data_IF_860878797586
#
_entry.id   IF_860878797586
#
_cell.length_a   1.000
_cell.length_b   1.000
_cell.length_c   1.000
_cell.angle_alpha   90.00
_cell.angle_beta   90.00
_cell.angle_gamma   90.00
#
_symmetry.space_group_name_H-M   'P 1'
#
loop_
_entity.id
_entity.type
_entity.pdbx_description
1 polymer ?
#
# COMPACT_ATOMS: atom_id res chain seq x y z
N UNK A 1 2.93 20.27 21.06
CA UNK A 1 4.07 19.34 19.74
C UNK A 1 5.94 20.36 19.41
N UNK A 2 6.86 19.63 20.00
CA UNK A 2 7.36 20.82 20.11
C UNK A 2 9.06 19.88 19.40
N UNK A 3 9.95 20.64 18.50
CA UNK A 3 10.94 20.02 17.95
C UNK A 3 12.07 19.37 18.57
N UNK A 4 12.35 19.71 20.29
CA UNK A 4 12.94 18.61 21.02
C UNK A 4 12.39 17.28 21.21
N UNK A 5 11.18 17.36 21.47
CA UNK A 5 10.16 16.17 21.28
C UNK A 5 10.05 15.09 20.00
N UNK A 6 10.42 15.91 18.74
CA UNK A 6 10.75 15.52 17.29
C UNK A 6 11.90 14.78 17.04
N UNK A 7 13.06 16.02 17.81
CA UNK A 7 14.39 15.30 17.39
C UNK A 7 14.62 14.43 18.68
N UNK A 8 14.83 13.23 18.86
CA UNK A 8 15.39 12.48 19.43
C UNK A 8 16.42 12.31 20.08
N UNK A 9 17.51 11.21 19.42
CA UNK A 9 18.60 11.26 20.24
C UNK A 9 19.40 12.41 19.42
N UNK A 10 19.52 12.49 18.47
CA UNK A 10 20.26 13.62 17.39
C UNK A 10 19.12 14.55 16.67
N UNK A 11 19.81 15.89 17.13
CA UNK A 11 18.85 17.55 16.36
C UNK A 11 18.92 16.80 15.16
N UNK A 12 17.26 17.05 14.80
CA UNK A 12 17.30 16.58 13.21
C UNK A 12 17.11 15.44 12.90
N UNK A 13 17.01 14.21 13.49
CA UNK A 13 16.43 13.06 13.70
C UNK A 13 15.40 12.46 13.35
N UNK A 14 13.83 13.22 13.82
CA UNK A 14 12.66 13.30 13.65
C UNK A 14 12.71 11.73 14.18
N UNK A 15 13.61 10.69 15.21
CA UNK A 15 12.68 9.80 16.03
C UNK A 15 12.10 9.80 16.80
N UNK A 16 11.38 11.27 17.46
CA UNK A 16 10.67 11.12 18.03
C UNK A 16 9.27 11.01 17.86
N UNK A 17 8.86 11.10 16.20
CA UNK A 17 7.19 11.37 15.70
C UNK A 17 6.66 10.42 16.29
N UNK A 18 7.04 9.02 16.01
CA UNK A 18 5.77 8.26 16.24
C UNK A 18 5.55 7.90 18.28
N UNK A 19 6.37 8.69 19.11
CA UNK A 19 6.05 8.99 20.70
C UNK A 19 5.51 10.23 20.77
N UNK A 20 5.52 11.02 19.48
CA UNK A 20 4.77 12.40 19.52
C UNK A 20 3.05 11.97 19.27
N UNK A 21 3.30 11.35 18.42
CA UNK A 21 1.78 10.72 17.33
C UNK A 21 0.87 9.76 18.61
N UNK A 22 1.86 9.03 19.03
CA UNK A 22 0.99 8.19 20.43
C UNK A 22 0.50 9.00 21.82
N UNK A 23 1.44 10.25 21.95
CA UNK A 23 0.80 11.27 22.79
C UNK A 23 -0.01 11.58 22.78
N UNK A 24 -0.19 12.09 21.22
CA UNK A 24 -1.29 13.31 20.92
C UNK A 24 -3.10 12.13 21.05
N UNK A 25 -2.71 10.33 20.31
CA UNK A 25 -4.02 9.78 20.09
C UNK A 25 -4.01 9.33 22.13
N UNK A 26 -3.30 8.98 22.62
CA UNK A 26 -3.53 8.67 24.06
C UNK A 26 -4.33 10.67 24.01
N UNK A 27 -3.95 10.92 24.52
CA UNK A 27 -5.09 12.46 24.85
C UNK A 27 -5.74 12.57 23.98
N UNK A 28 -6.22 12.26 22.84
CA UNK A 28 -7.34 12.27 22.08
C UNK A 28 -8.09 11.15 23.00
N UNK A 29 -8.00 9.99 22.75
CA UNK A 29 -8.95 9.00 23.19
C UNK A 29 -9.23 9.29 25.25
N UNK A 30 -8.12 9.69 26.16
CA UNK A 30 -8.75 9.62 27.09
C UNK A 30 -8.84 10.83 27.51
N UNK A 31 -9.34 11.69 26.48
CA UNK A 31 -9.78 13.19 27.17
C UNK A 31 -11.78 13.33 25.87
N UNK A 32 -11.04 13.31 24.80
CA UNK A 32 -12.19 13.44 24.12
C UNK A 32 -12.92 12.32 23.52
N UNK A 33 -12.53 11.06 23.61
CA UNK A 33 -13.32 9.90 23.08
C UNK A 33 -14.65 9.59 23.65
N UNK A 34 -15.19 10.23 24.68
CA UNK A 34 -16.27 10.04 25.15
C UNK A 34 -17.39 11.19 24.23
N UNK A 35 -16.79 12.26 23.76
CA UNK A 35 -17.01 13.05 23.54
C UNK A 35 -17.40 13.56 21.77
N UNK A 36 -16.24 12.35 21.37
CA UNK A 36 -15.86 12.07 19.96
C UNK A 36 -17.41 11.31 19.56
N UNK A 37 -17.70 10.10 20.75
CA UNK A 37 -18.22 9.24 20.30
C UNK A 37 -19.80 9.52 20.65
N UNK A 38 -19.68 10.75 20.68
CA UNK A 38 -21.29 12.09 20.27
C UNK A 38 -21.79 12.04 19.06
N UNK A 39 -22.88 11.51 18.40
CA UNK A 39 -23.28 11.66 17.37
C UNK A 39 -23.59 13.38 16.85
N UNK A 40 -23.76 13.84 17.21
CA UNK A 40 -23.62 15.91 17.19
C UNK A 40 -21.94 15.82 17.00
N UNK A 41 -21.16 15.29 17.34
CA UNK A 41 -19.87 15.74 17.13
C UNK A 41 -18.58 14.42 15.91
N UNK A 42 -19.88 13.84 15.20
CA UNK A 42 -19.48 13.61 13.87
C UNK A 42 -19.50 13.85 12.59
N UNK A 43 -20.56 15.10 12.59
CA UNK A 43 -20.73 16.23 11.20
C UNK A 43 -21.39 15.57 10.57
N UNK A 44 -22.87 14.76 10.93
CA UNK A 44 -23.56 14.15 9.95
C UNK A 44 -24.55 15.14 9.37
N UNK A 45 -24.70 16.59 10.47
CA UNK A 45 -26.02 17.04 9.39
C UNK A 45 -25.38 18.94 10.00
N UNK A 46 -25.26 19.87 8.63
CA UNK A 46 -24.57 20.67 8.25
C UNK A 46 -25.06 22.02 9.32
N UNK A 47 -26.35 21.95 9.81
CA UNK A 47 -26.66 22.82 10.92
C UNK A 47 -26.64 22.74 12.11
N UNK A 48 -27.05 21.20 12.59
CA UNK A 48 -27.25 20.68 13.95
C UNK A 48 -26.01 19.82 14.34
N UNK A 49 -24.76 19.67 13.68
CA UNK A 49 -23.70 18.75 14.04
C UNK A 49 -22.38 19.72 13.61
N UNK A 50 -21.15 19.44 14.72
CA UNK A 50 -20.20 20.00 14.65
C UNK A 50 -19.06 18.53 14.22
N UNK A 51 -17.99 18.54 13.17
CA UNK A 51 -16.90 18.08 13.30
C UNK A 51 -15.75 18.09 14.18
N UNK A 52 -16.08 17.61 14.92
CA UNK A 52 -14.87 17.96 16.37
C UNK A 52 -13.51 17.19 15.85
N UNK A 53 -13.30 15.91 15.23
CA UNK A 53 -12.49 15.74 14.73
C UNK A 53 -11.64 15.75 13.59
N UNK A 54 -12.08 16.53 12.84
CA UNK A 54 -11.44 17.49 11.68
C UNK A 54 -11.46 18.28 12.16
N UNK A 55 -12.68 19.29 12.56
CA UNK A 55 -12.11 20.84 12.75
C UNK A 55 -11.27 21.09 13.76
N UNK A 56 -11.56 20.51 15.11
CA UNK A 56 -11.12 20.64 16.49
C UNK A 56 -9.52 19.56 16.85
N UNK A 57 -9.74 18.60 15.94
CA UNK A 57 -8.70 18.32 16.66
C UNK A 57 -7.53 17.92 15.58
N UNK A 58 -8.32 17.77 14.48
CA UNK A 58 -7.24 17.06 13.18
C UNK A 58 -6.14 18.71 12.86
N UNK A 59 -7.39 19.54 12.93
CA UNK A 59 -6.74 21.02 11.44
C UNK A 59 -5.47 21.97 12.72
N UNK A 60 -5.68 21.93 13.88
CA UNK A 60 -4.77 22.40 14.57
C UNK A 60 -3.45 21.39 14.73
N UNK A 61 -3.54 19.68 14.98
CA UNK A 61 -2.43 18.96 14.73
C UNK A 61 -1.35 19.09 13.82
N UNK A 62 -2.23 19.23 12.36
CA UNK A 62 -2.09 20.05 11.29
C UNK A 62 -0.85 21.07 11.21
N UNK A 63 -1.76 21.74 11.33
CA UNK A 63 -0.99 23.20 11.46
C UNK A 63 0.38 23.56 11.94
N UNK A 64 -0.22 23.03 13.63
CA UNK A 64 1.53 22.76 14.22
C UNK A 64 2.12 21.93 13.85
N UNK A 65 2.06 21.23 12.97
CA UNK A 65 3.21 20.15 12.40
C UNK A 65 3.39 20.42 11.63
N UNK A 66 2.51 21.52 10.40
CA UNK A 66 3.49 22.21 8.92
C UNK A 66 4.19 23.52 9.57
N UNK A 67 3.53 24.08 10.65
CA UNK A 67 4.61 25.32 11.34
C UNK A 67 5.69 25.20 11.76
N UNK A 68 5.06 23.91 12.75
CA UNK A 68 6.51 23.94 13.92
C UNK A 68 7.66 22.39 13.29
N UNK A 69 7.04 21.33 12.31
CA UNK A 69 7.76 20.26 11.69
C UNK A 69 7.63 20.20 10.72
N UNK A 70 7.75 21.52 10.06
CA UNK A 70 7.74 21.05 8.45
C UNK A 70 9.13 20.06 7.68
N UNK A 71 10.33 20.31 8.44
CA UNK A 71 11.12 19.25 8.08
C UNK A 71 10.34 17.63 7.93
N UNK A 72 9.63 17.03 8.48
CA UNK A 72 8.93 16.06 8.47
C UNK A 72 8.59 15.80 7.31
N UNK A 73 8.37 16.52 6.15
CA UNK A 73 7.62 16.82 5.05
C UNK A 73 8.80 16.87 4.17
N UNK A 74 10.00 17.23 4.22
CA UNK A 74 11.04 17.28 3.89
C UNK A 74 11.59 16.26 2.81
N UNK A 75 11.56 16.09 1.44
CA UNK A 75 12.11 14.34 0.85
C UNK A 75 13.58 15.01 0.67
N UNK A 76 14.58 15.51 1.15
CA UNK A 76 15.80 15.96 0.77
C UNK A 76 16.54 15.16 1.61
N UNK A 77 16.12 13.77 2.56
CA UNK A 77 17.02 13.11 3.21
C UNK A 77 16.18 11.36 2.45
N UNK A 78 16.11 10.87 1.53
CA UNK A 78 15.06 9.69 1.07
C UNK A 78 15.16 8.63 2.30
N UNK A 79 15.98 8.64 2.83
CA UNK A 79 15.84 7.21 4.04
C UNK A 79 15.30 8.00 5.00
N UNK A 80 15.29 9.17 5.78
CA UNK A 80 14.26 9.69 6.71
C UNK A 80 12.90 9.82 6.17
N UNK A 81 12.90 10.00 4.92
CA UNK A 81 11.04 9.66 4.17
C UNK A 81 10.55 8.67 4.01
N UNK A 82 11.25 7.25 3.86
CA UNK A 82 11.26 6.07 3.91
C UNK A 82 12.17 5.37 3.84
N UNK A 83 12.47 4.62 4.82
CA UNK A 83 13.14 3.45 4.77
C UNK A 83 12.77 2.27 6.18
N UNK A 84 12.76 1.03 5.94
CA UNK A 84 12.87 0.06 6.89
C UNK A 84 13.61 -0.57 7.70
N UNK A 85 13.21 -0.07 8.88
CA UNK A 85 13.65 -0.39 10.13
C UNK A 85 15.11 -0.67 10.86
N UNK A 86 15.39 -0.25 12.17
CA UNK A 86 15.07 -0.21 13.52
C UNK A 86 14.61 1.16 13.96
N UNK A 87 13.97 2.02 12.93
CA UNK A 87 12.52 2.82 14.09
C UNK A 87 11.45 3.31 12.93
N UNK A 88 10.73 3.26 11.97
CA UNK A 88 9.30 3.58 11.43
C UNK A 88 9.78 4.82 10.62
N UNK A 89 9.65 4.72 9.09
CA UNK A 89 9.59 5.82 8.60
C UNK A 89 8.26 6.75 8.55
N UNK A 90 8.74 8.48 8.44
CA UNK A 90 7.80 9.17 9.16
C UNK A 90 6.48 9.51 8.38
N UNK A 91 6.63 8.92 6.69
CA UNK A 91 5.13 8.84 5.71
C UNK A 91 4.48 7.44 6.50
N UNK A 92 4.84 6.62 6.49
CA UNK A 92 4.15 5.55 6.92
C UNK A 92 3.43 5.35 8.68
N UNK A 93 4.72 5.91 9.47
CA UNK A 93 4.15 6.49 10.82
C UNK A 93 3.06 7.39 10.48
N UNK A 94 2.95 8.74 10.10
CA UNK A 94 2.09 9.28 9.52
C UNK A 94 0.43 8.74 9.18
N UNK A 95 1.11 8.06 8.20
CA UNK A 95 -0.36 7.27 7.72
C UNK A 95 -1.18 6.31 8.66
N UNK A 96 -0.02 5.55 9.42
CA UNK A 96 -0.78 4.81 10.45
C UNK A 96 -1.42 6.10 11.72
N UNK A 97 -0.79 7.06 12.09
CA UNK A 97 -1.51 7.96 13.15
C UNK A 97 -2.73 8.48 12.60
N UNK A 98 -2.15 8.83 11.31
CA UNK A 98 -4.47 9.02 10.41
C UNK A 98 -4.99 8.09 10.63
N UNK A 99 -4.97 6.67 10.49
CA UNK A 99 -5.64 5.44 10.22
C UNK A 99 -5.98 5.94 11.97
N UNK A 100 -5.41 5.74 12.67
CA UNK A 100 -5.73 5.55 14.15
C UNK A 100 -6.67 6.37 14.41
N UNK A 101 -6.25 7.48 14.18
CA UNK A 101 -7.44 8.50 13.79
C UNK A 101 -9.05 8.08 13.65
N UNK A 102 -8.86 7.63 12.15
CA UNK A 102 -10.14 7.68 11.54
C UNK A 102 -10.75 6.29 12.12
N UNK A 103 -10.27 5.73 13.11
CA UNK A 103 -11.22 4.72 13.73
C UNK A 103 -11.97 5.26 14.64
N UNK A 104 -11.72 6.97 15.40
CA UNK A 104 -12.43 7.35 15.99
C UNK A 104 -13.92 7.83 15.15
N UNK A 105 -13.84 7.75 14.03
CA UNK A 105 -14.99 8.29 13.22
C UNK A 105 -16.03 6.91 13.56
N UNK A 106 -17.23 7.06 13.91
CA UNK A 106 -18.38 5.83 13.90
C UNK A 106 -19.18 5.82 13.33
N UNK A 107 -19.27 7.00 11.87
CA UNK A 107 -19.70 7.43 10.80
C UNK A 107 -18.99 6.81 9.49
N UNK A 108 -19.73 6.41 8.08
CA UNK A 108 -19.23 6.28 7.29
C UNK A 108 -18.81 7.37 6.78
N UNK A 109 -19.95 8.39 6.82
CA UNK A 109 -19.86 9.24 6.44
C UNK A 109 -19.01 10.35 6.78
N UNK A 110 -18.42 10.48 8.32
CA UNK A 110 -17.48 11.53 9.05
C UNK A 110 -16.27 10.55 8.76
N UNK A 111 -16.24 9.23 8.26
CA UNK A 111 -14.96 8.85 7.94
C UNK A 111 -14.42 8.90 6.51
N UNK A 112 -16.09 9.49 5.50
CA UNK A 112 -15.19 10.06 4.23
C UNK A 112 -14.45 10.99 4.21
N UNK A 113 -15.79 12.79 4.96
CA UNK A 113 -15.22 13.90 5.33
C UNK A 113 -13.91 14.12 6.03
N UNK A 114 -13.60 12.97 6.66
CA UNK A 114 -12.31 12.89 7.45
C UNK A 114 -11.11 12.69 6.49
N UNK A 115 -11.40 11.68 5.51
CA UNK A 115 -10.48 11.55 4.43
C UNK A 115 -10.34 12.64 3.15
N UNK A 116 -11.26 13.01 2.61
CA UNK A 116 -11.28 13.80 1.59
C UNK A 116 -11.14 15.40 1.96
N UNK A 117 -11.49 15.71 3.06
CA UNK A 117 -11.49 17.11 3.15
C UNK A 117 -10.59 17.64 4.47
N UNK A 118 -10.13 16.86 5.03
CA UNK A 118 -9.13 16.89 6.19
C UNK A 118 -7.72 16.60 6.21
N UNK A 119 -8.29 14.93 5.29
CA UNK A 119 -6.31 14.58 5.45
C UNK A 119 -6.07 14.45 4.24
N UNK A 120 -6.98 14.98 3.10
CA UNK A 120 -6.09 15.32 1.77
C UNK A 120 -4.96 16.09 1.94
N UNK A 121 -5.37 17.75 2.73
CA UNK A 121 -3.79 18.70 2.67
C UNK A 121 -2.84 17.93 3.25
N UNK A 122 -2.95 17.13 4.23
CA UNK A 122 -1.86 16.47 4.64
C UNK A 122 -0.93 15.17 3.92
N UNK A 123 -1.97 15.06 3.16
CA UNK A 123 -1.38 13.92 2.09
C UNK A 123 -0.66 14.61 1.02
N UNK A 124 -0.84 15.81 0.26
CA UNK A 124 -0.38 16.77 -0.53
C UNK A 124 0.79 17.49 0.05
N UNK A 125 1.29 17.39 1.48
CA UNK A 125 2.24 18.30 1.96
C UNK A 125 3.39 17.55 2.14
N UNK A 126 3.12 15.87 1.64
CA UNK A 126 4.43 14.95 1.18
C UNK A 126 4.13 14.73 -0.53
N UNK A 127 5.85 15.78 -0.83
CA UNK A 127 5.91 15.55 -2.17
C UNK A 127 6.91 14.24 -2.84
N UNK A 128 5.59 12.87 -3.28
CA UNK A 128 6.03 11.71 -3.46
C UNK A 128 6.47 11.79 -4.69
N UNK A 129 6.56 12.70 -5.63
CA UNK A 129 6.77 12.44 -6.72
C UNK A 129 8.53 13.05 -6.66
N UNK A 130 8.56 14.01 -5.70
CA UNK A 130 10.52 14.74 -5.70
C UNK A 130 10.60 13.37 -4.67
N UNK A 131 10.08 12.83 -3.75
CA UNK A 131 11.09 11.32 -2.96
C UNK A 131 11.33 10.38 -4.04
N UNK A 132 10.55 10.06 -5.22
CA UNK A 132 10.55 8.74 -6.02
C UNK A 132 11.60 9.49 -6.96
N UNK A 133 11.66 10.00 -7.39
CA UNK A 133 12.70 11.54 -8.56
C UNK A 133 14.58 11.08 -8.01
N UNK A 134 14.23 11.44 -6.46
CA UNK A 134 15.52 11.62 -5.64
C UNK A 134 16.41 10.12 -5.50
N UNK A 135 15.01 9.51 -5.44
CA UNK A 135 15.53 7.76 -5.33
C UNK A 135 15.89 7.13 -6.56
N UNK A 136 15.02 7.38 -7.65
CA UNK A 136 15.57 7.39 -8.94
C UNK A 136 16.93 7.43 -8.85
N UNK A 137 17.56 8.71 -8.80
CA UNK A 137 18.80 9.89 -9.31
C UNK A 137 19.49 8.77 -7.95
N UNK A 138 19.35 8.15 -6.87
CA UNK A 138 20.20 7.58 -5.77
C UNK A 138 20.96 6.01 -6.78
N UNK A 139 19.83 5.23 -7.00
CA UNK A 139 19.60 3.94 -7.96
C UNK A 139 20.36 4.52 -9.23
N UNK A 140 20.07 5.11 -9.94
CA UNK A 140 20.73 5.52 -11.35
C UNK A 140 22.21 5.52 -11.26
N UNK A 141 22.70 6.64 -10.11
CA UNK A 141 23.82 6.73 -9.39
C UNK A 141 25.25 5.76 -9.56
N UNK A 142 24.05 4.72 -8.44
CA UNK A 142 25.02 3.00 -8.16
C UNK A 142 24.93 1.99 -9.51
N UNK A 143 24.18 2.11 -10.69
CA UNK A 143 23.97 1.74 -11.86
C UNK A 143 25.37 2.15 -12.74
N UNK A 144 25.52 3.49 -12.46
CA UNK A 144 26.42 4.49 -13.08
C UNK A 144 27.91 3.85 -12.75
N UNK A 145 27.60 3.94 -11.72
CA UNK A 145 29.05 3.83 -11.04
C UNK A 145 29.58 2.12 -11.50
N UNK A 146 28.76 1.31 -11.20
CA UNK A 146 28.87 -0.16 -11.34
C UNK A 146 29.30 -0.86 -12.39
N UNK A 147 29.73 0.04 -14.16
CA UNK A 147 29.83 0.28 -14.99
C UNK A 147 31.51 0.19 -14.64
N UNK A 148 32.35 0.64 -14.10
CA UNK A 148 33.91 1.19 -14.40
C UNK A 148 34.15 0.21 -12.82
N UNK A 149 33.20 -0.38 -11.85
CA UNK A 149 33.68 -1.61 -10.98
C UNK A 149 34.26 -2.49 -11.75
N UNK A 150 35.87 -3.25 -11.42
CA UNK A 150 36.16 -4.32 -11.79
C UNK A 150 35.76 -5.86 -11.23
N UNK A 151 35.84 -6.40 -12.25
CA UNK A 151 35.15 -8.20 -11.23
C UNK A 151 35.29 -8.52 -10.40
N UNK A 152 34.67 -8.69 -9.25
CA UNK A 152 34.80 -9.28 -8.27
C UNK A 152 35.25 -11.35 -7.93
N UNK A 153 36.01 -11.64 -7.49
CA UNK A 153 36.58 -13.12 -7.61
C UNK A 153 35.08 -13.68 -7.40
N UNK A 154 34.34 -13.29 -6.17
CA UNK A 154 33.36 -14.27 -5.37
C UNK A 154 31.65 -13.15 -5.39
N UNK A 155 30.96 -13.32 -6.69
CA UNK A 155 30.10 -12.73 -6.63
C UNK A 155 28.55 -13.46 -7.62
N UNK A 156 27.78 -13.28 -6.90
CA UNK A 156 26.23 -14.12 -7.34
C UNK A 156 26.13 -13.89 -9.21
N UNK A 157 26.71 -12.81 -9.31
CA UNK A 157 26.31 -13.08 -10.63
C UNK A 157 28.40 -12.18 -11.54
N UNK A 158 28.34 -12.62 -12.38
CA UNK A 158 29.70 -12.01 -12.55
C UNK A 158 29.94 -10.98 -13.38
N UNK A 159 28.67 -10.22 -13.25
CA UNK A 159 29.53 -8.43 -13.81
C UNK A 159 28.66 -7.73 -12.72
N UNK A 160 29.54 -6.44 -12.20
CA UNK A 160 29.15 -5.90 -11.62
C UNK A 160 27.60 -4.98 -11.51
N UNK A 161 27.89 -4.70 -12.86
CA UNK A 161 26.56 -3.81 -13.33
C UNK A 161 24.99 -4.68 -13.69
N UNK A 162 25.10 -6.44 -13.87
CA UNK A 162 24.07 -7.31 -13.36
C UNK A 162 24.28 -7.15 -12.01
N UNK A 163 24.57 -7.35 -11.18
CA UNK A 163 24.42 -7.28 -9.34
C UNK A 163 24.00 -6.02 -9.07
N UNK A 164 24.21 -4.73 -9.47
CA UNK A 164 23.84 -3.63 -9.08
C UNK A 164 22.09 -3.06 -10.16
N UNK A 165 21.97 -3.79 -11.34
CA UNK A 165 20.96 -3.83 -11.64
C UNK A 165 19.53 -5.10 -10.90
N UNK A 166 20.17 -5.97 -10.65
CA UNK A 166 19.55 -6.67 -9.21
C UNK A 166 19.10 -5.99 -8.28
N UNK A 167 20.00 -5.49 -7.47
CA UNK A 167 19.89 -5.00 -6.37
C UNK A 167 19.45 -3.53 -6.51
N UNK A 168 19.23 -2.89 -7.78
CA UNK A 168 18.08 -1.71 -7.93
C UNK A 168 16.98 -1.86 -8.01
N UNK A 169 16.62 -3.09 -8.38
CA UNK A 169 15.33 -3.59 -9.05
C UNK A 169 14.74 -4.25 -7.27
N UNK A 170 15.31 -5.17 -6.86
CA UNK A 170 15.31 -5.83 -5.31
C UNK A 170 14.83 -4.11 -4.50
N UNK A 171 15.59 -3.18 -3.98
CA UNK A 171 15.26 -2.13 -3.55
C UNK A 171 14.33 -0.94 -4.20
N UNK A 172 13.96 -1.15 -5.26
CA UNK A 172 12.62 -0.16 -5.78
C UNK A 172 11.72 -1.04 -5.24
N UNK A 173 11.32 -2.43 -5.08
CA UNK A 173 10.54 -3.29 -4.56
C UNK A 173 10.52 -3.72 -3.12
N UNK A 174 11.68 -3.53 -2.20
CA UNK A 174 11.08 -3.27 -1.13
C UNK A 174 10.78 -3.13 -0.25
N UNK A 175 9.77 -3.75 1.08
CA UNK A 175 9.09 -3.43 1.28
C UNK A 175 9.04 -2.50 2.52
N UNK A 176 8.57 -1.47 1.98
CA UNK A 176 8.51 0.33 2.80
C UNK A 176 9.15 0.95 2.02
N UNK A 177 9.18 0.48 1.01
CA UNK A 177 9.87 1.62 -0.54
C UNK A 177 9.29 2.03 -1.43
N UNK A 178 7.94 0.96 -1.73
CA UNK A 178 6.47 1.30 -2.40
C UNK A 178 5.74 1.59 -1.89
N UNK A 179 5.17 2.96 -1.81
CA UNK A 179 3.94 3.89 -1.35
C UNK A 179 2.59 3.09 -2.30
N UNK A 180 2.03 2.49 -1.80
CA UNK A 180 0.54 2.70 -3.18
C UNK A 180 0.67 3.79 -3.97
N UNK A 181 0.19 4.80 -3.69
CA UNK A 181 0.72 5.66 -5.20
C UNK A 181 1.79 5.63 -6.17
N UNK A 182 2.98 5.39 -5.63
CA UNK A 182 3.83 5.23 -6.28
C UNK A 182 4.15 3.76 -6.85
N UNK A 183 3.23 2.62 -6.70
CA UNK A 183 3.29 1.70 -7.20
C UNK A 183 3.32 1.84 -9.19
N UNK A 184 3.22 2.30 -10.07
CA UNK A 184 2.99 2.55 -11.33
C UNK A 184 4.24 3.47 -11.63
N UNK A 185 4.84 4.36 -10.70
CA UNK A 185 6.23 5.05 -10.81
C UNK A 185 7.40 3.86 -10.77
N UNK A 186 6.85 2.85 -9.84
CA UNK A 186 8.17 2.19 -9.44
C UNK A 186 7.93 1.26 -10.25
N UNK A 187 6.97 0.61 -11.25
CA UNK A 187 7.07 -0.52 -12.15
C UNK A 187 7.41 -0.26 -13.66
N UNK A 188 7.33 1.27 -13.83
CA UNK A 188 8.20 2.07 -15.28
C UNK A 188 9.29 2.25 -14.65
N UNK A 189 9.67 2.84 -13.79
CA UNK A 189 11.83 2.82 -13.41
C UNK A 189 12.05 1.25 -13.35
N UNK A 190 11.27 0.18 -13.24
CA UNK A 190 12.02 -1.19 -13.08
C UNK A 190 12.05 -1.47 -14.62
N UNK A 191 11.27 -1.60 -15.25
CA UNK A 191 11.28 -1.67 -16.82
C UNK A 191 12.00 -0.63 -17.52
N UNK A 192 12.49 0.32 -17.46
CA UNK A 192 13.11 1.60 -17.88
C UNK A 192 14.57 0.54 -17.40
N UNK A 193 14.99 0.55 -15.95
CA UNK A 193 16.24 0.44 -15.29
C UNK A 193 16.54 -1.42 -16.38
N UNK A 194 15.83 -2.12 -16.83
CA UNK A 194 15.98 -3.46 -17.33
C UNK A 194 16.31 -2.93 -18.64
N UNK A 195 15.16 -2.10 -19.62
CA UNK A 195 15.68 -1.84 -20.92
C UNK A 195 17.36 -1.23 -21.07
N UNK A 196 17.50 -0.15 -20.07
CA UNK A 196 19.08 0.17 -19.96
C UNK A 196 19.67 -1.05 -19.65
N UNK A 197 19.57 -1.64 -19.08
CA UNK A 197 20.75 -3.08 -18.62
C UNK A 197 21.26 -3.78 -20.43
N UNK A 198 20.13 -3.85 -20.84
CA UNK A 198 19.64 -4.65 -22.49
C UNK A 198 20.91 -3.89 -23.57
N UNK A 199 20.17 -2.95 -23.31
CA UNK A 199 20.86 -1.60 -24.52
C UNK A 199 22.62 -1.91 -23.90
N UNK A 200 22.62 -1.39 -22.56
CA UNK A 200 24.53 -1.88 -22.51
C UNK A 200 25.12 -3.05 -23.18
N UNK A 201 24.43 -3.97 -22.85
CA UNK A 201 24.84 -5.32 -23.82
C UNK A 201 24.91 -5.46 -25.14
N UNK A 202 23.70 -5.03 -25.48
CA UNK A 202 23.10 -5.09 -26.95
C UNK A 202 24.49 -5.32 -28.18
N UNK A 203 25.30 -3.86 -28.11
CA UNK A 203 25.95 -3.41 -29.22
C UNK A 203 27.24 -3.99 -29.10
N UNK A 204 27.54 -4.75 -28.08
CA UNK A 204 29.16 -5.30 -27.92
C UNK A 204 28.72 -6.84 -27.94
N UNK A 205 27.59 -7.31 -27.42
CA UNK A 205 27.56 -9.00 -27.77
C UNK A 205 26.97 -9.03 -29.22
N UNK A 206 26.69 -8.10 -30.02
CA UNK A 206 26.65 -7.95 -31.67
C UNK A 206 27.54 -8.08 -32.37
N UNK A 207 28.77 -6.87 -31.31
CA UNK A 207 30.21 -7.33 -32.21
C UNK A 207 30.85 -8.75 -31.77
N UNK A 208 30.70 -9.56 -30.97
CA UNK A 208 31.40 -10.40 -30.10
C UNK A 208 30.53 -11.47 -30.94
N UNK A 209 29.30 -11.59 -31.53
CA UNK A 209 29.04 -12.45 -32.38
C UNK A 209 29.51 -12.32 -33.57
N UNK A 210 29.29 -11.33 -34.20
CA UNK A 210 29.88 -11.01 -35.77
C UNK A 210 31.32 -11.51 -35.83
N UNK A 211 31.78 -11.16 -34.92
CA UNK A 211 33.59 -11.29 -34.73
C UNK A 211 33.51 -12.74 -34.82
N UNK A 212 33.19 -13.97 -34.23
CA UNK A 212 33.27 -15.21 -33.93
C UNK A 212 32.61 -15.60 -35.27
N UNK A 213 31.08 -15.07 -36.04
CA UNK A 213 31.16 -15.99 -37.30
C UNK A 213 31.73 -15.36 -38.48
N UNK A 214 32.52 -14.54 -38.25
CA UNK A 214 33.59 -14.10 -39.42
C UNK A 214 35.04 -14.40 -39.16
N UNK A 215 35.65 -15.30 -38.26
CA UNK A 215 36.97 -16.25 -37.58
C UNK A 215 37.60 -16.88 -38.51
N UNK A 216 38.66 -16.60 -39.06
CA UNK A 216 39.51 -17.79 -39.45
C UNK A 216 40.62 -17.91 -38.88
N UNK A 217 40.80 -16.99 -37.32
CA UNK A 217 41.53 -16.85 -36.51
C UNK A 217 41.22 -17.55 -35.07
N UNK A 218 42.41 -17.60 -34.30
CA UNK A 218 42.49 -18.19 -32.48
C UNK A 218 41.46 -17.13 -32.19
N UNK A 219 40.81 -17.85 -30.97
CA UNK A 219 39.89 -17.08 -30.20
C UNK A 219 40.16 -15.72 -28.76
N UNK A 220 41.91 -15.86 -28.99
CA UNK A 220 42.39 -15.00 -27.92
C UNK A 220 42.14 -13.54 -28.40
N UNK A 221 42.42 -13.29 -29.88
CA UNK A 221 42.99 -11.97 -30.06
C UNK A 221 41.71 -11.15 -30.64
N UNK A 222 40.34 -12.61 -31.24
CA UNK A 222 38.87 -11.80 -31.69
C UNK A 222 38.40 -10.70 -30.45
N UNK A 223 38.54 -10.45 -29.52
CA UNK A 223 37.49 -9.62 -28.18
C UNK A 223 38.32 -8.23 -28.31
N UNK A 224 40.09 -8.30 -28.54
CA UNK A 224 40.36 -7.24 -28.36
C UNK A 224 39.70 -5.80 -29.28
N UNK A 225 38.55 -6.03 -30.60
CA UNK A 225 37.97 -5.33 -31.12
C UNK A 225 36.93 -5.14 -30.90
N UNK A 226 36.09 -5.73 -30.14
CA UNK A 226 34.64 -5.45 -29.45
C UNK A 226 34.82 -4.22 -28.25
N UNK A 227 36.06 -3.91 -28.11
CA UNK A 227 36.19 -2.66 -27.27
C UNK A 227 35.75 -2.44 -26.12
N UNK A 228 34.60 -3.26 -25.32
CA UNK A 228 33.83 -3.30 -24.18
C UNK A 228 34.73 -4.04 -22.74
N UNK A 229 35.21 -2.78 -21.91
CA UNK A 229 35.73 -3.76 -20.68
C UNK A 229 35.25 -4.65 -19.96
N UNK A 230 33.89 -5.28 -20.19
CA UNK A 230 33.60 -6.42 -19.92
C UNK A 230 33.42 -8.17 -21.06
N UNK A 231 34.46 -7.82 -21.72
CA UNK A 231 34.22 -8.51 -22.68
C UNK A 231 35.62 -8.36 -23.36
N UNK A 232 36.20 -9.40 -22.51
CA UNK A 232 38.13 -9.24 -23.09
C UNK A 232 37.92 -10.80 -23.44
N UNK A 233 37.09 -11.91 -23.49
CA UNK A 233 37.18 -12.93 -23.87
C UNK A 233 36.33 -14.07 -24.17
N UNK A 234 36.52 -15.44 -24.69
CA UNK A 234 34.61 -16.13 -25.06
C UNK A 234 34.16 -16.47 -23.23
N UNK A 235 34.93 -16.78 -22.44
CA UNK A 235 34.56 -17.01 -20.61
C UNK A 235 33.59 -16.15 -20.26
N UNK A 236 33.79 -14.82 -21.02
CA UNK A 236 33.31 -13.39 -20.43
C UNK A 236 31.79 -14.01 -21.25
N UNK A 237 31.71 -14.07 -22.68
CA UNK A 237 30.17 -14.14 -23.11
C UNK A 237 29.44 -15.19 -22.48
N UNK A 238 30.24 -16.85 -21.84
CA UNK A 238 29.63 -17.32 -21.26
C UNK A 238 29.00 -16.97 -19.71
N UNK A 239 29.77 -16.33 -19.29
CA UNK A 239 29.70 -15.88 -18.08
C UNK A 239 28.07 -14.40 -18.28
N UNK A 240 28.29 -14.09 -19.40
CA UNK A 240 26.89 -13.06 -19.45
C UNK A 240 25.77 -13.71 -19.86
N UNK A 241 25.70 -15.00 -20.09
CA UNK A 241 25.05 -15.42 -20.60
C UNK A 241 24.13 -15.78 -19.56
N UNK A 242 25.00 -16.51 -18.73
CA UNK A 242 24.72 -16.99 -16.90
C UNK A 242 24.00 -15.84 -16.29
N UNK A 243 24.76 -14.97 -16.20
CA UNK A 243 24.27 -13.42 -15.36
C UNK A 243 22.72 -13.22 -16.54
N UNK A 244 22.43 -13.12 -17.36
CA UNK A 244 21.34 -12.89 -18.35
C UNK A 244 20.10 -13.40 -18.07
N UNK A 245 20.28 -15.22 -17.39
CA UNK A 245 20.02 -16.04 -17.61
C UNK A 245 19.38 -16.13 -16.00
N UNK A 246 19.93 -15.80 -15.31
CA UNK A 246 19.62 -15.85 -13.88
C UNK A 246 19.04 -14.55 -13.51
N UNK A 247 19.29 -12.77 -14.13
CA UNK A 247 18.20 -11.91 -13.68
C UNK A 247 17.18 -12.30 -14.68
N UNK A 248 16.88 -13.02 -15.83
CA UNK A 248 15.89 -12.69 -16.51
C UNK A 248 14.66 -13.94 -15.38
N UNK A 249 14.89 -15.07 -14.84
CA UNK A 249 14.45 -15.79 -13.90
C UNK A 249 13.84 -14.86 -12.54
N UNK A 250 14.64 -14.26 -11.84
CA UNK A 250 14.14 -13.27 -10.72
C UNK A 250 13.70 -12.26 -11.47
N UNK A 251 13.63 -11.74 -12.88
CA UNK A 251 12.91 -10.49 -12.77
C UNK A 251 11.57 -11.31 -13.44
N UNK A 252 10.94 -12.73 -13.79
CA UNK A 252 9.89 -13.16 -14.15
C UNK A 252 9.15 -13.32 -12.11
N UNK A 253 10.17 -13.76 -11.62
CA UNK A 253 9.07 -13.97 -10.18
C UNK A 253 9.10 -12.09 -9.82
N UNK A 254 9.76 -11.30 -10.15
CA UNK A 254 9.37 -10.15 -9.45
C UNK A 254 7.90 -9.00 -10.22
N UNK A 255 8.01 -9.76 -11.60
CA UNK A 255 6.98 -9.14 -12.45
C UNK A 255 5.83 -9.79 -11.78
N UNK A 256 5.85 -11.39 -11.80
CA UNK A 256 4.57 -12.15 -11.16
C UNK A 256 4.35 -11.23 -9.57
N UNK A 257 5.56 -11.13 -8.51
CA UNK A 257 4.76 -10.43 -7.75
C UNK A 257 4.09 -9.12 -8.04
N UNK A 258 4.38 -8.59 -8.71
CA UNK A 258 3.76 -7.00 -9.11
C UNK A 258 2.38 -7.35 -9.67
N UNK A 259 2.63 -8.48 -10.39
CA UNK A 259 0.91 -9.09 -10.76
C UNK A 259 0.03 -9.23 -9.85
N UNK A 260 0.59 -9.98 -8.70
CA UNK A 260 0.00 -10.51 -7.91
C UNK A 260 -0.60 -9.29 -6.71
N UNK A 261 0.24 -8.62 -6.62
CA UNK A 261 0.15 -7.25 -6.30
C UNK A 261 -1.20 -6.54 -6.47
N UNK A 262 -1.39 -5.78 -8.12
CA UNK A 262 -2.44 -5.74 -8.22
C UNK A 262 -3.58 -6.18 -8.42
N UNK A 263 -3.57 -7.41 -8.32
CA UNK A 263 -4.74 -8.20 -8.18
C UNK A 263 -5.27 -8.20 -6.86
N UNK A 264 -4.75 -8.35 -5.73
CA UNK A 264 -4.83 -8.55 -4.32
C UNK A 264 -5.07 -6.56 -4.07
N UNK A 265 -4.66 -5.83 -4.66
CA UNK A 265 -5.43 -4.70 -4.61
C UNK A 265 -7.00 -4.35 -4.91
N UNK A 266 -7.00 -4.82 -6.02
CA UNK A 266 -8.41 -4.97 -6.97
C UNK A 266 -9.17 -5.38 -6.13
N UNK A 267 -9.17 -6.87 -5.55
CA UNK A 267 -9.47 -7.72 -4.32
C UNK A 267 -10.13 -6.72 -3.40
N UNK A 268 -9.10 -6.04 -2.41
CA UNK A 268 -9.76 -4.62 -1.87
C UNK A 268 -10.58 -3.65 -2.31
N UNK A 269 -10.34 -3.45 -3.28
CA UNK A 269 -11.29 -2.30 -3.60
C UNK A 269 -12.46 -3.16 -4.46
N UNK A 270 -12.99 -4.37 -5.24
CA UNK A 270 -14.07 -4.64 -5.07
C UNK A 270 -14.76 -5.26 -4.06
N UNK A 271 -13.88 -5.58 -2.79
CA UNK A 271 -14.58 -6.18 -1.23
C UNK A 271 -15.16 -4.83 -1.28
N UNK A 272 -14.66 -3.61 -1.21
CA UNK A 272 -14.98 -2.42 -0.21
C UNK A 272 -16.24 -1.75 -1.19
N UNK A 273 -16.61 -1.96 -2.78
CA UNK A 273 -17.79 -2.40 -3.33
C UNK A 273 -18.63 -3.23 -2.68
N UNK A 274 -18.55 -4.23 -2.71
CA UNK A 274 -19.56 -5.43 -1.86
C UNK A 274 -19.64 -4.51 -0.77
N UNK A 275 -19.18 -4.42 0.13
CA UNK A 275 -19.42 -4.18 1.66
C UNK A 275 -20.52 -2.72 1.60
N UNK A 276 -20.50 -1.85 0.48
CA UNK A 276 -21.30 -0.80 0.84
C UNK A 276 -22.74 -0.86 0.58
N UNK A 277 -22.94 -2.35 0.61
CA UNK A 277 -24.14 -3.16 0.33
C UNK A 277 -24.70 -3.69 1.89
N UNK A 278 -23.85 -3.90 2.28
CA UNK A 278 -24.39 -4.83 3.55
C UNK A 278 -24.93 -3.80 5.01
N UNK A 279 -24.68 -2.41 5.26
CA UNK A 279 -25.40 -2.08 6.23
C UNK A 279 -27.12 -2.10 5.99
N UNK A 280 -27.80 -2.46 5.03
CA UNK A 280 -29.10 -3.01 4.62
C UNK A 280 -29.64 -4.05 5.57
N UNK A 281 -28.71 -5.26 5.98
CA UNK A 281 -29.19 -6.47 6.77
C UNK A 281 -29.42 -5.64 7.68
N UNK A 282 -29.42 -4.48 8.48
CA UNK A 282 -29.89 -4.27 9.69
C UNK A 282 -31.01 -3.64 9.98
N UNK A 283 -31.78 -3.41 8.33
CA UNK A 283 -32.74 -3.44 8.43
C UNK A 283 -33.91 -4.46 8.56
N UNK A 284 -33.29 -5.30 8.68
CA UNK A 284 -34.33 -6.89 8.50
C UNK A 284 -35.25 -7.28 9.67
N UNK A 285 -34.28 -6.41 10.98
CA UNK A 285 -34.90 -6.81 11.78
C UNK A 285 -36.37 -5.82 12.17
N UNK A 286 -36.46 -5.15 11.57
CA UNK A 286 -37.64 -3.89 11.48
C UNK A 286 -38.50 -4.72 10.52
N UNK A 287 -38.26 -5.40 9.66
CA UNK A 287 -38.98 -5.66 8.68
C UNK A 287 -39.84 -6.96 8.92
N UNK A 288 -39.06 -7.60 10.19
CA UNK A 288 -40.10 -9.13 10.59
C UNK A 288 -40.39 -8.21 12.19
N UNK A 289 -40.35 -7.70 12.97
CA UNK A 289 -40.35 -7.13 14.08
C UNK A 289 -41.78 -6.74 13.86
N UNK A 290 -42.85 -7.38 14.82
CA UNK A 290 -44.09 -6.98 15.26
C UNK A 290 -45.23 -6.85 13.78
N UNK A 291 -44.46 -7.57 13.02
CA UNK A 291 -45.05 -7.76 11.81
C UNK A 291 -45.57 -9.58 11.93
N UNK A 292 -47.01 -9.88 11.23
CA UNK A 292 -47.22 -11.19 11.32
C UNK A 292 -46.70 -11.45 9.77
N UNK A 293 -45.63 -11.39 9.46
CA UNK A 293 -44.55 -11.94 8.33
C UNK A 293 -44.32 -13.48 8.65
N UNK A 294 -44.59 -14.65 7.56
CA UNK A 294 -44.57 -15.80 7.88
C UNK A 294 -42.89 -15.69 7.66
N UNK A 295 -42.41 -17.01 8.21
CA UNK A 295 -40.78 -17.40 8.01
C UNK A 295 -40.94 -17.75 6.21
N UNK A 296 -39.83 -16.67 5.79
CA UNK A 296 -39.25 -16.55 4.23
C UNK A 296 -38.83 -18.21 3.23
N UNK A 297 -39.55 -18.12 2.58
CA UNK A 297 -39.38 -19.15 1.70
C UNK A 297 -38.16 -19.54 0.41
N UNK A 298 -38.10 -18.20 -0.11
CA UNK A 298 -37.51 -17.88 -1.02
C UNK A 298 -36.25 -17.19 -0.76
N UNK A 299 -35.12 -17.49 -1.91
CA UNK A 299 -34.11 -16.61 -1.78
C UNK A 299 -33.88 -15.33 -1.67
N UNK A 300 -33.13 -14.87 -0.73
CA UNK A 300 -33.22 -13.24 -0.82
C UNK A 300 -32.61 -12.46 -1.90
N UNK A 301 -32.44 -11.56 -2.81
CA UNK A 301 -32.06 -10.97 -3.73
C UNK A 301 -31.29 -10.74 -3.66
N UNK A 302 -31.00 -10.37 -1.95
CA UNK A 302 -30.14 -9.39 -1.35
C UNK A 302 -28.07 -9.96 -1.50
N UNK A 303 -28.23 -11.36 -2.02
CA UNK A 303 -26.85 -12.03 -1.85
C UNK A 303 -26.46 -11.41 -3.54
N UNK A 304 -27.57 -11.81 -4.64
CA UNK A 304 -27.07 -10.94 -6.03
C UNK A 304 -26.89 -9.72 -5.77
N UNK A 305 -26.88 -8.86 -5.14
CA UNK A 305 -26.91 -7.40 -5.17
C UNK A 305 -25.67 -7.11 -4.42
N UNK A 306 -25.20 -7.81 -3.43
CA UNK A 306 -24.07 -7.86 -2.85
C UNK A 306 -22.69 -8.11 -3.87
N UNK A 307 -22.97 -9.35 -4.38
CA UNK A 307 -21.88 -9.56 -5.77
C UNK A 307 -22.18 -9.56 -7.00
N UNK A 308 -22.98 -8.80 -7.41
CA UNK A 308 -22.73 -7.51 -8.28
C UNK A 308 -21.38 -7.03 -8.70
N UNK A 309 -20.93 -5.82 -7.78
CA UNK A 309 -19.75 -5.61 -7.96
C UNK A 309 -18.63 -6.41 -8.55
N UNK A 310 -18.34 -7.86 -7.77
CA UNK A 310 -17.48 -8.43 -8.18
C UNK A 310 -17.72 -9.32 -9.51
N UNK A 311 -19.26 -9.54 -9.71
CA UNK A 311 -19.81 -9.85 -11.32
C UNK A 311 -19.06 -9.11 -12.56
N UNK A 312 -20.00 -7.96 -12.43
CA UNK A 312 -19.31 -6.65 -13.08
C UNK A 312 -17.73 -6.70 -13.34
N UNK A 313 -16.71 -7.05 -12.34
CA UNK A 313 -15.90 -6.69 -12.50
C UNK A 313 -14.94 -8.19 -13.03
N UNK A 314 -15.50 -9.24 -12.28
CA UNK A 314 -15.36 -10.79 -13.73
C UNK A 314 -15.72 -10.62 -15.27
N UNK A 315 -16.94 -10.05 -15.40
CA UNK A 315 -17.11 -10.05 -17.03
C UNK A 315 -16.31 -9.03 -17.50
N UNK A 316 -15.23 -8.18 -16.99
CA UNK A 316 -14.69 -7.37 -17.63
C UNK A 316 -13.11 -8.10 -17.66
N UNK A 317 -12.58 -8.40 -16.54
CA UNK A 317 -11.00 -8.88 -16.44
C UNK A 317 -10.92 -10.65 -15.99
N UNK A 318 -12.11 -11.50 -16.20
CA UNK A 318 -11.71 -13.06 -15.63
C UNK A 318 -10.51 -13.42 -16.31
N UNK A 319 -10.21 -13.39 -17.83
CA UNK A 319 -9.01 -13.97 -18.52
C UNK A 319 -8.09 -13.38 -17.92
N UNK A 320 -8.14 -12.28 -18.06
CA UNK A 320 -6.64 -11.44 -16.96
C UNK A 320 -6.17 -11.49 -15.88
N UNK A 321 -7.36 -12.24 -14.88
CA UNK A 321 -6.66 -12.35 -13.58
C UNK A 321 -6.16 -13.87 -13.24
N UNK A 322 -6.07 -14.85 -14.55
CA UNK A 322 -5.15 -15.94 -14.56
C UNK A 322 -5.56 -16.44 -13.00
N UNK A 323 -4.81 -17.11 -12.71
CA UNK A 323 -4.70 -17.59 -11.42
C UNK A 323 -4.70 -17.61 -9.87
N UNK A 324 -4.62 -16.08 -9.74
CA UNK A 324 -5.03 -15.16 -8.59
C UNK A 324 -6.95 -15.59 -7.96
N UNK A 325 -6.89 -15.90 -6.53
CA UNK A 325 -7.29 -15.98 -5.92
C UNK A 325 -8.49 -15.11 -5.63
N UNK A 326 -8.54 -14.27 -6.51
CA UNK A 326 -9.39 -12.85 -6.70
C UNK A 326 -10.60 -12.88 -6.04
N UNK A 327 -11.64 -13.88 -6.51
CA UNK A 327 -12.83 -13.79 -6.73
C UNK A 327 -13.13 -14.58 -5.00
N UNK A 328 -12.19 -15.19 -4.38
CA UNK A 328 -12.07 -16.55 -3.57
C UNK A 328 -12.05 -15.19 -2.05
N UNK A 329 -10.97 -13.94 -1.99
CA UNK A 329 -10.56 -12.77 -1.58
C UNK A 329 -11.78 -12.33 -1.38
N UNK A 330 -12.03 -11.56 -2.00
CA UNK A 330 -13.23 -10.77 -2.53
C UNK A 330 -14.76 -11.35 -1.76
N UNK A 331 -15.16 -12.79 -1.71
CA UNK A 331 -16.04 -12.84 -0.95
C UNK A 331 -15.99 -13.47 -0.22
N UNK A 332 -14.66 -14.13 0.95
CA UNK A 332 -14.47 -14.17 2.33
C UNK A 332 -14.08 -13.02 3.07
N UNK A 333 -13.92 -11.83 2.56
CA UNK A 333 -13.34 -10.75 3.24
C UNK A 333 -14.87 -9.85 3.34
N UNK A 334 -15.89 -9.75 2.33
CA UNK A 334 -17.32 -9.77 2.12
C UNK A 334 -18.17 -10.30 3.53
N UNK A 335 -17.99 -11.56 3.24
CA UNK A 335 -18.69 -12.56 3.99
C UNK A 335 -18.42 -12.45 5.84
N UNK A 336 -16.81 -12.31 5.87
CA UNK A 336 -16.70 -11.91 7.18
C UNK A 336 -17.36 -10.74 7.40
N UNK A 337 -17.33 -9.76 6.84
CA UNK A 337 -18.36 -8.59 7.04
C UNK A 337 -19.69 -8.73 7.55
N UNK A 338 -20.44 -9.48 6.72
CA UNK A 338 -21.48 -9.99 6.52
C UNK A 338 -22.17 -10.79 7.64
N UNK A 339 -21.34 -11.16 8.54
CA UNK A 339 -21.46 -12.59 9.43
C UNK A 339 -21.52 -11.76 10.78
N UNK A 340 -20.23 -10.51 10.86
CA UNK A 340 -20.17 -9.05 11.99
C UNK A 340 -21.49 -8.44 11.94
N UNK A 341 -21.95 -8.10 11.06
CA UNK A 341 -23.37 -7.42 10.65
C UNK A 341 -24.47 -8.25 11.39
N UNK A 342 -24.32 -9.46 10.80
CA UNK A 342 -25.58 -10.45 11.39
C UNK A 342 -25.61 -10.56 12.41
N UNK A 343 -24.73 -10.97 13.16
CA UNK A 343 -24.04 -11.06 14.55
C UNK A 343 -24.62 -10.25 15.50
N UNK A 344 -24.44 -8.48 15.10
CA UNK A 344 -24.54 -7.56 15.58
C UNK A 344 -26.27 -7.15 15.54
N UNK A 345 -26.91 -7.52 14.91
CA UNK A 345 -28.57 -8.00 14.38
C UNK A 345 -28.65 -8.55 15.55
N UNK A 346 -28.42 -9.83 15.19
CA UNK A 346 -29.19 -10.87 15.82
C UNK A 346 -29.09 -10.56 17.52
N UNK A 347 -27.80 -10.18 18.16
CA UNK A 347 -27.61 -9.59 19.64
C UNK A 347 -28.47 -8.77 20.04
N UNK A 348 -28.61 -7.53 18.93
CA UNK A 348 -29.58 -6.30 18.50
C UNK A 348 -31.20 -6.78 19.09
N UNK A 349 -31.63 -8.15 18.30
CA UNK A 349 -32.84 -8.64 18.18
C UNK A 349 -33.02 -8.99 19.59
N UNK A 350 -32.06 -10.08 20.42
CA UNK A 350 -32.84 -10.91 21.49
C UNK A 350 -32.40 -10.08 22.52
N UNK A 351 -31.72 -9.23 22.80
CA UNK A 351 -32.33 -8.02 24.01
C UNK A 351 -33.38 -6.90 23.98
N UNK A 352 -33.90 -7.25 22.61
CA UNK A 352 -35.07 -6.46 22.65
C UNK A 352 -36.37 -7.17 22.89
N UNK A 353 -36.04 -8.77 22.33
CA UNK A 353 -36.87 -9.80 23.30
C UNK A 353 -37.13 -10.11 24.66
N UNK A 354 -36.25 -9.82 24.82
CA UNK A 354 -35.57 -10.10 26.77
C UNK A 354 -36.29 -8.83 27.47
N UNK A 355 -36.29 -7.66 27.03
CA UNK A 355 -36.63 -6.33 27.31
C UNK A 355 -38.27 -6.50 27.28
N UNK A 356 -38.77 -7.08 26.64
CA UNK A 356 -40.39 -7.12 26.12
C UNK A 356 -40.81 -8.01 27.00
N UNK A 357 -40.11 -9.32 26.75
CA UNK A 357 -40.79 -10.62 27.95
C UNK A 357 -40.31 -9.78 29.57
N UNK A 358 -39.72 -9.30 29.91
CA UNK A 358 -39.53 -8.56 31.36
C UNK A 358 -40.66 -7.91 31.43
N UNK A 359 -40.58 -6.70 30.83
CA UNK A 359 -41.90 -5.77 30.88
C UNK A 359 -43.32 -6.20 30.92
N UNK A 360 -43.55 -7.59 29.97
CA UNK A 360 -44.54 -8.17 30.30
C UNK A 360 -44.82 -9.20 31.19
N UNK A 361 -43.92 -9.37 32.21
CA UNK A 361 -43.59 -10.21 33.51
C UNK A 361 -43.98 -9.20 34.61
N UNK A 362 -43.35 -7.61 34.46
CA UNK A 362 -43.86 -6.52 35.41
C UNK A 362 -45.65 -6.56 35.27
N UNK A 363 -45.84 -6.65 33.96
CA UNK A 363 -47.36 -6.05 33.76
C UNK A 363 -48.54 -7.04 34.59
N UNK A 364 -47.86 -8.20 34.28
CA UNK A 364 -48.91 -9.48 34.99
C UNK A 364 -48.20 -10.08 37.13
N UNK A 365 -47.57 -8.90 37.28
CA UNK A 365 -47.29 -9.02 38.91
C UNK A 365 -47.96 -7.80 39.50
N UNK A 366 -48.01 -6.94 38.46
CA UNK A 366 -49.14 -6.08 39.02
C UNK A 366 -50.41 -6.09 38.84
#
# INVERSE_FOLDING_TARGET
>A
MTRGRLDGKHRGSCEGLSGMYASVLTFVERTLGGVLALAVCQGGDATNSVDLLGQSVWTPVLDTMRSKLGEVFTPANPDRFHHVRPSIPNFTTSMSFVASLEQLCLSPGAALRFRSTHVQPFRDSWNLVVYMQLRQNELNQVLAASKATPRPMDSTFAFPVTTATWHVLVKTWADGVVLAPLVAASARYSLTVLSQYMAYWRDPLESAVALVANASKTAATLFADVHHPGLTSCDDVYCLGSDLHRLGMHHVVELARMERSCWDTAAVLVSDECKKVLPAVRTIKGQYQMTNKPMPTTPSTYVATVTRPLDEFLAKWREDVGTHPLASDVLSTTMDSYASAALDLLKSATELEESLKSRKNQRLMM
#
